data_IF_294631137918
#
_entry.id   IF_294631137918
#
_cell.length_a   1.000
_cell.length_b   1.000
_cell.length_c   1.000
_cell.angle_alpha   90.00
_cell.angle_beta   90.00
_cell.angle_gamma   90.00
#
_symmetry.space_group_name_H-M   'P 1'
#
loop_
_entity.id
_entity.type
_entity.pdbx_description
1 polymer ?
#
# COMPACT_ATOMS: atom_id res chain seq x y z
N UNK A 1 -16.84 91.45 -27.06
CA UNK A 1 -16.14 92.59 -27.62
C UNK A 1 -14.65 93.36 -26.93
N UNK A 2 -13.90 93.00 -27.41
CA UNK A 2 -12.58 93.77 -27.09
C UNK A 2 -11.74 93.65 -25.78
N UNK A 3 -10.90 92.98 -25.98
CA UNK A 3 -9.37 93.07 -26.65
C UNK A 3 -8.34 91.78 -26.53
N UNK A 4 -8.55 91.47 -27.78
CA UNK A 4 -7.62 90.82 -29.05
C UNK A 4 -6.12 91.81 -29.28
N UNK A 5 -4.71 91.57 -29.64
CA UNK A 5 -4.22 92.67 -30.11
C UNK A 5 -3.29 93.18 -29.22
N UNK A 6 -2.08 92.67 -28.57
CA UNK A 6 -0.88 93.08 -28.04
C UNK A 6 -0.36 92.43 -27.55
N UNK A 7 0.13 90.93 -28.27
CA UNK A 7 1.60 90.09 -27.78
C UNK A 7 2.15 89.21 -29.04
N UNK A 8 2.31 89.96 -30.20
CA UNK A 8 2.85 89.34 -31.12
C UNK A 8 4.09 90.41 -31.66
N UNK A 9 4.44 90.52 -30.75
CA UNK A 9 6.14 91.46 -31.26
C UNK A 9 7.51 91.30 -30.36
N UNK A 10 7.56 90.58 -29.27
CA UNK A 10 8.53 90.68 -28.71
C UNK A 10 9.62 89.32 -28.17
N UNK A 11 8.88 88.18 -29.47
CA UNK A 11 9.57 87.45 -29.32
C UNK A 11 10.57 86.70 -30.93
N UNK A 12 11.00 87.50 -31.06
CA UNK A 12 11.69 87.46 -32.25
C UNK A 12 12.98 88.31 -32.19
N UNK A 13 13.85 88.40 -31.41
CA UNK A 13 15.32 88.58 -30.93
C UNK A 13 15.98 87.64 -30.07
N UNK A 14 16.37 86.69 -29.73
CA UNK A 14 16.73 86.64 -28.82
C UNK A 14 17.13 85.08 -29.02
N UNK A 15 17.54 84.70 -30.22
CA UNK A 15 17.59 83.36 -30.87
C UNK A 15 18.66 83.15 -31.88
N UNK A 16 20.05 83.74 -31.31
CA UNK A 16 21.44 83.63 -32.11
C UNK A 16 22.33 83.30 -30.85
N UNK A 17 22.91 82.27 -30.24
CA UNK A 17 24.04 82.21 -29.67
C UNK A 17 23.94 81.28 -28.40
N UNK A 18 24.09 79.89 -28.87
CA UNK A 18 24.34 78.77 -27.65
C UNK A 18 24.40 77.38 -28.06
N UNK A 19 25.01 77.27 -29.31
CA UNK A 19 25.47 76.07 -29.55
C UNK A 19 26.80 75.63 -28.78
N UNK A 20 26.68 74.79 -27.46
CA UNK A 20 27.45 74.56 -27.01
C UNK A 20 27.56 73.14 -27.05
N UNK A 21 28.38 71.85 -27.42
CA UNK A 21 27.85 71.02 -27.37
C UNK A 21 27.65 70.19 -26.21
N UNK A 22 26.63 69.61 -25.98
CA UNK A 22 26.08 68.71 -24.96
C UNK A 22 27.19 67.36 -25.70
N UNK A 23 28.11 66.74 -25.00
CA UNK A 23 28.53 65.00 -25.23
C UNK A 23 27.68 64.55 -24.90
N UNK A 24 26.68 63.35 -25.78
CA UNK A 24 26.28 62.25 -25.11
C UNK A 24 27.06 61.83 -24.65
N UNK A 25 27.33 62.23 -23.00
CA UNK A 25 27.41 60.42 -21.83
C UNK A 25 26.65 59.55 -22.16
N UNK A 26 27.51 59.13 -23.38
CA UNK A 26 26.38 57.66 -22.94
C UNK A 26 27.12 56.89 -21.78
N UNK A 27 26.38 56.54 -20.95
CA UNK A 27 26.63 56.00 -19.33
C UNK A 27 27.09 54.70 -19.74
N UNK A 28 28.62 54.84 -19.31
CA UNK A 28 29.25 53.66 -19.44
C UNK A 28 28.78 52.50 -18.13
N UNK A 29 27.95 51.55 -18.88
CA UNK A 29 27.34 50.38 -18.07
C UNK A 29 28.28 50.11 -17.21
N UNK A 30 27.83 50.71 -15.67
CA UNK A 30 28.75 49.92 -14.78
C UNK A 30 28.15 48.46 -14.67
N UNK A 31 29.68 47.66 -14.57
CA UNK A 31 29.24 46.48 -15.04
C UNK A 31 29.06 45.90 -13.53
N UNK A 32 27.92 45.15 -13.52
CA UNK A 32 27.23 44.88 -12.27
C UNK A 32 27.85 43.22 -11.85
N UNK A 33 28.45 43.24 -10.40
CA UNK A 33 28.69 42.20 -10.09
C UNK A 33 27.94 41.20 -9.81
N UNK A 34 27.66 40.02 -10.56
CA UNK A 34 27.16 38.53 -10.11
C UNK A 34 28.01 37.47 -10.09
N UNK A 35 26.81 36.72 -9.09
CA UNK A 35 27.03 35.36 -8.40
C UNK A 35 26.84 34.30 -9.47
N UNK A 36 28.21 33.55 -9.77
CA UNK A 36 28.41 32.64 -11.20
C UNK A 36 29.18 31.41 -10.14
N UNK A 37 27.95 30.48 -10.72
CA UNK A 37 28.79 28.45 -10.66
C UNK A 37 29.21 28.13 -11.99
N UNK A 38 30.22 27.32 -11.65
CA UNK A 38 30.60 26.32 -13.04
C UNK A 38 29.66 25.17 -12.89
N UNK A 39 28.55 24.68 -13.94
CA UNK A 39 28.09 23.46 -14.35
C UNK A 39 28.78 22.39 -13.86
N UNK A 40 28.38 21.69 -12.76
CA UNK A 40 29.19 20.36 -12.59
C UNK A 40 27.77 18.84 -12.38
N UNK A 41 28.42 17.76 -12.69
CA UNK A 41 27.29 16.50 -12.75
C UNK A 41 27.58 16.45 -11.00
N UNK A 42 26.46 16.53 -10.83
CA UNK A 42 26.01 15.61 -8.85
C UNK A 42 25.09 14.50 -9.14
N UNK A 43 25.35 13.69 -8.17
CA UNK A 43 24.37 12.49 -7.77
C UNK A 43 23.51 13.28 -6.64
N UNK A 44 21.97 13.28 -6.81
CA UNK A 44 21.11 13.55 -6.10
C UNK A 44 19.78 12.88 -5.98
N UNK A 45 19.38 13.23 -4.68
CA UNK A 45 17.91 12.38 -4.36
C UNK A 45 16.81 13.46 -4.72
N UNK A 46 16.03 12.91 -5.61
CA UNK A 46 14.33 13.51 -5.84
C UNK A 46 13.59 12.23 -5.27
N UNK A 47 12.93 13.37 -4.25
CA UNK A 47 11.33 12.85 -3.94
C UNK A 47 10.51 12.72 -5.10
N UNK A 48 10.00 12.00 -5.33
CA UNK A 48 8.88 11.63 -5.95
C UNK A 48 7.23 11.24 -4.87
N UNK A 49 6.24 12.07 -5.36
CA UNK A 49 5.56 12.05 -4.23
C UNK A 49 3.81 11.31 -4.65
N UNK A 50 4.11 10.41 -4.38
CA UNK A 50 2.31 10.13 -5.14
C UNK A 50 1.09 9.96 -3.49
N UNK A 51 0.07 10.46 -4.16
CA UNK A 51 -1.02 10.06 -3.11
C UNK A 51 -1.20 8.37 -2.75
N UNK A 52 -1.39 8.63 -1.54
CA UNK A 52 -1.63 6.94 -1.05
C UNK A 52 -3.15 7.04 -0.23
N UNK A 53 -3.56 5.91 -0.22
CA UNK A 53 -4.37 5.22 1.06
C UNK A 53 -3.87 4.14 1.42
N UNK A 54 -4.13 4.06 3.00
CA UNK A 54 -3.75 3.58 3.88
C UNK A 54 -4.84 2.40 4.29
N UNK A 55 -4.06 1.49 4.10
CA UNK A 55 -5.23 0.05 4.51
C UNK A 55 -4.34 -1.28 5.58
N UNK A 56 -5.39 -1.51 6.70
CA UNK A 56 -4.55 -2.37 7.53
C UNK A 56 -4.22 -3.57 6.91
N UNK A 57 -3.31 -3.97 6.58
CA UNK A 57 -2.50 -5.32 6.07
C UNK A 57 -3.84 -6.52 6.09
N UNK A 58 -4.57 -6.71 7.33
CA UNK A 58 -5.42 -7.67 7.40
C UNK A 58 -6.82 -7.18 8.43
N UNK A 59 -7.47 -6.15 7.08
CA UNK A 59 -8.78 -5.75 7.21
C UNK A 59 -9.91 -6.71 7.19
N UNK A 60 -10.71 -7.85 7.83
CA UNK A 60 -11.26 -8.58 7.88
C UNK A 60 -12.86 -8.55 7.84
N UNK A 61 -13.63 -8.45 7.32
CA UNK A 61 -15.31 -8.43 7.20
C UNK A 61 -15.80 -9.55 8.10
N UNK A 62 -16.14 -9.18 9.11
CA UNK A 62 -16.86 -10.29 9.98
C UNK A 62 -18.43 -9.94 9.39
N UNK A 63 -18.75 -11.76 9.29
CA UNK A 63 -20.12 -11.83 8.84
C UNK A 63 -20.71 -13.23 9.94
N UNK A 64 -21.58 -13.51 10.00
CA UNK A 64 -21.85 -14.74 11.08
C UNK A 64 -22.16 -15.76 9.83
N UNK A 65 -21.57 -16.90 10.74
CA UNK A 65 -21.83 -18.37 9.72
C UNK A 65 -22.98 -19.01 9.43
N UNK A 66 -24.18 -18.40 10.45
CA UNK A 66 -25.47 -18.88 10.67
C UNK A 66 -25.94 -17.93 11.15
N UNK A 67 -27.54 -18.23 10.70
CA UNK A 67 -29.01 -17.42 11.24
C UNK A 67 -29.43 -17.59 12.45
N UNK A 68 -29.34 -16.19 13.42
CA UNK A 68 -30.03 -16.45 14.57
C UNK A 68 -30.34 -14.50 15.26
N UNK A 69 -30.76 -14.82 15.83
CA UNK A 69 -30.99 -13.12 17.03
C UNK A 69 -29.58 -13.50 17.27
N UNK A 70 -29.20 -11.83 17.45
CA UNK A 70 -27.77 -11.24 18.08
C UNK A 70 -27.79 -11.19 19.52
N UNK A 71 -27.57 -12.34 20.57
CA UNK A 71 -27.89 -11.96 21.82
C UNK A 71 -26.90 -11.24 22.98
N UNK A 72 -25.95 -11.16 22.49
CA UNK A 72 -24.61 -10.00 23.00
C UNK A 72 -23.88 -9.57 21.80
N UNK A 73 -23.33 -8.38 22.17
CA UNK A 73 -22.17 -7.88 21.37
C UNK A 73 -21.21 -7.86 22.44
N UNK A 74 -19.79 -8.29 22.63
CA UNK A 74 -18.87 -8.14 23.40
C UNK A 74 -17.73 -7.51 23.69
N UNK A 75 -17.88 -6.70 22.44
CA UNK A 75 -17.14 -5.43 22.19
C UNK A 75 -17.65 -4.12 21.55
N UNK A 76 -16.84 -3.23 21.79
CA UNK A 76 -17.06 -1.83 21.52
C UNK A 76 -16.14 -1.16 20.56
N UNK A 77 -16.93 0.05 19.61
CA UNK A 77 -16.40 0.23 18.63
C UNK A 77 -14.48 0.78 19.11
N UNK A 78 -13.85 0.62 18.17
CA UNK A 78 -12.51 1.15 18.32
C UNK A 78 -11.70 0.30 19.42
N UNK A 79 -12.39 -0.65 19.89
CA UNK A 79 -11.57 -1.74 21.17
C UNK A 79 -10.65 -2.21 20.29
N UNK A 80 -9.34 -2.46 20.82
CA UNK A 80 -7.90 -3.23 20.27
C UNK A 80 -8.81 -4.72 20.92
N UNK A 81 -8.30 -5.97 20.06
CA UNK A 81 -9.10 -7.25 20.46
C UNK A 81 -7.89 -8.51 19.76
N UNK A 82 -7.59 -9.70 20.43
CA UNK A 82 -6.76 -10.06 20.45
C UNK A 82 -7.18 -11.50 19.19
N UNK A 83 -6.96 -12.38 18.56
CA UNK A 83 -7.11 -13.71 18.15
C UNK A 83 -7.89 -14.72 18.69
N UNK A 84 -8.74 -14.31 18.23
CA UNK A 84 -9.82 -15.61 19.54
C UNK A 84 -10.62 -14.98 20.23
N UNK A 85 -10.46 -14.04 20.34
CA UNK A 85 -11.20 -13.41 21.16
C UNK A 85 -12.76 -13.26 20.73
N UNK A 86 -14.04 -13.45 21.88
CA UNK A 86 -15.62 -13.65 21.69
C UNK A 86 -15.66 -12.15 21.12
N UNK A 87 -16.31 -11.85 20.29
CA UNK A 87 -16.84 -10.65 19.66
C UNK A 87 -18.47 -10.59 19.78
N UNK A 88 -19.18 -11.41 18.92
CA UNK A 88 -20.58 -11.66 18.96
C UNK A 88 -21.10 -12.94 19.68
N UNK A 89 -22.46 -12.87 19.86
CA UNK A 89 -22.73 -14.32 20.45
C UNK A 89 -24.23 -13.87 19.70
N UNK A 90 -24.36 -15.32 19.13
CA UNK A 90 -25.91 -15.57 18.25
C UNK A 90 -26.74 -16.69 19.37
N UNK A 91 -27.72 -16.62 19.57
CA UNK A 91 -28.94 -16.70 19.91
C UNK A 91 -28.70 -19.19 19.85
N UNK A 92 -27.50 -19.68 20.32
CA UNK A 92 -27.43 -21.32 20.37
C UNK A 92 -29.09 -21.99 20.67
N UNK A 93 -29.51 -21.83 21.55
CA UNK A 93 -30.27 -22.65 22.11
C UNK A 93 -31.04 -23.84 20.78
N UNK A 94 -31.07 -23.70 19.71
CA UNK A 94 -31.70 -24.26 18.30
C UNK A 94 -30.37 -24.94 18.25
N UNK A 95 -29.04 -25.08 18.19
CA UNK A 95 -28.03 -25.52 17.74
C UNK A 95 -27.60 -26.23 18.96
N UNK A 96 -28.02 -26.26 20.43
CA UNK A 96 -27.55 -27.01 21.33
C UNK A 96 -28.40 -28.15 21.56
N UNK A 97 -29.94 -27.85 20.95
CA UNK A 97 -30.35 -28.86 21.15
C UNK A 97 -30.13 -29.51 19.69
N UNK A 98 -29.85 -29.52 18.52
CA UNK A 98 -29.04 -30.76 17.43
C UNK A 98 -27.92 -31.22 18.16
N UNK A 99 -27.44 -30.69 18.63
CA UNK A 99 -26.37 -31.31 19.70
C UNK A 99 -26.66 -32.42 20.29
N UNK A 100 -27.77 -32.07 21.55
CA UNK A 100 -28.33 -33.09 22.22
C UNK A 100 -29.16 -34.47 21.23
N UNK A 101 -29.79 -33.75 20.39
CA UNK A 101 -30.20 -35.04 19.53
C UNK A 101 -29.45 -35.88 18.97
N UNK A 102 -28.99 -35.06 18.06
CA UNK A 102 -27.27 -36.04 17.27
C UNK A 102 -26.58 -37.16 18.58
N UNK A 103 -26.46 -36.59 19.69
CA UNK A 103 -25.67 -37.56 20.84
C UNK A 103 -26.51 -38.79 21.01
N UNK A 104 -28.02 -38.20 21.65
CA UNK A 104 -28.77 -39.18 21.80
C UNK A 104 -28.93 -40.92 20.56
N UNK A 105 -29.01 -40.43 19.05
CA UNK A 105 -28.60 -41.17 18.02
C UNK A 105 -27.44 -41.74 18.05
N UNK A 106 -26.60 -41.06 18.40
CA UNK A 106 -25.03 -41.60 18.84
C UNK A 106 -25.09 -42.99 19.77
N UNK A 107 -25.50 -42.62 20.85
CA UNK A 107 -25.83 -43.15 22.28
C UNK A 107 -26.71 -44.60 21.41
N UNK A 108 -27.85 -44.41 20.88
CA UNK A 108 -28.99 -45.58 20.27
C UNK A 108 -27.75 -46.54 19.18
N UNK A 109 -27.14 -46.03 18.48
CA UNK A 109 -26.03 -46.85 17.34
C UNK A 109 -25.20 -47.52 17.65
N UNK A 110 -24.63 -46.74 18.96
CA UNK A 110 -23.47 -47.56 20.16
C UNK A 110 -23.88 -48.65 20.77
N UNK A 111 -25.41 -48.60 21.43
CA UNK A 111 -26.09 -49.54 21.69
C UNK A 111 -26.03 -50.89 21.33
N UNK A 112 -26.58 -50.38 20.08
CA UNK A 112 -26.86 -51.66 18.54
C UNK A 112 -25.83 -51.87 18.19
N UNK A 113 -24.41 -51.20 18.22
CA UNK A 113 -23.42 -51.87 18.20
C UNK A 113 -22.81 -52.82 19.29
N UNK A 114 -23.06 -52.82 20.65
CA UNK A 114 -22.98 -53.21 21.58
C UNK A 114 -23.74 -55.16 21.41
N UNK A 115 -25.24 -54.38 21.21
CA UNK A 115 -25.64 -55.28 21.00
C UNK A 115 -25.37 -56.70 19.69
N UNK A 116 -24.61 -56.25 18.48
CA UNK A 116 -24.25 -57.21 17.33
C UNK A 116 -23.21 -57.24 17.82
N UNK A 117 -22.28 -56.60 18.54
CA UNK A 117 -21.31 -57.32 19.34
C UNK A 117 -21.42 -58.75 20.12
N UNK A 118 -22.41 -58.98 21.06
CA UNK A 118 -22.61 -59.70 22.25
C UNK A 118 -23.61 -60.89 21.12
N UNK A 119 -24.21 -60.60 20.18
CA UNK A 119 -24.68 -61.71 18.97
C UNK A 119 -23.57 -62.39 18.62
N UNK A 120 -22.62 -61.44 17.80
CA UNK A 120 -21.25 -62.22 17.05
C UNK A 120 -20.68 -63.10 18.10
N UNK A 121 -20.14 -62.18 19.34
CA UNK A 121 -19.63 -63.62 20.39
C UNK A 121 -20.04 -65.10 20.84
N UNK A 122 -21.57 -64.80 20.75
CA UNK A 122 -22.31 -66.34 20.58
C UNK A 122 -22.24 -67.01 19.87
N UNK A 123 -22.24 -66.27 18.12
CA UNK A 123 -22.44 -67.25 17.46
C UNK A 123 -20.69 -67.65 17.13
N UNK A 124 -20.02 -66.75 17.42
CA UNK A 124 -18.31 -66.99 17.37
C UNK A 124 -18.28 -67.94 18.70
N UNK A 125 -18.88 -68.54 20.07
CA UNK A 125 -18.52 -69.65 20.75
C UNK A 125 -19.28 -71.06 20.23
N UNK A 126 -20.54 -70.87 19.15
CA UNK A 126 -21.04 -71.66 19.05
C UNK A 126 -20.41 -72.56 17.52
N UNK A 127 -19.13 -71.67 17.05
CA UNK A 127 -18.30 -71.66 15.86
C UNK A 127 -17.32 -72.36 16.32
N UNK A 128 -17.05 -72.00 17.63
CA UNK A 128 -15.13 -72.83 17.77
C UNK A 128 -15.94 -74.00 18.29
N UNK A 129 -17.31 -74.35 19.01
CA UNK A 129 -17.70 -75.28 19.45
C UNK A 129 -18.04 -76.51 18.61
N UNK A 130 -18.41 -76.53 17.89
CA UNK A 130 -18.63 -77.24 16.47
C UNK A 130 -17.43 -77.46 15.56
N UNK A 131 -15.96 -77.12 15.38
CA UNK A 131 -15.15 -77.17 15.04
C UNK A 131 -14.76 -77.93 16.13
N UNK A 132 -14.65 -78.08 17.21
CA UNK A 132 -13.85 -78.92 17.91
C UNK A 132 -14.29 -79.95 18.12
N UNK A 133 -15.87 -80.16 18.41
CA UNK A 133 -16.21 -81.38 18.17
C UNK A 133 -16.21 -81.97 16.41
N UNK A 134 -16.29 -81.24 15.21
CA UNK A 134 -15.81 -81.90 14.31
C UNK A 134 -14.43 -82.37 13.77
N UNK A 135 -13.15 -81.89 14.83
CA UNK A 135 -11.73 -82.60 14.57
C UNK A 135 -11.89 -83.61 15.17
N UNK A 136 -13.39 -83.96 16.74
CA UNK A 136 -12.83 -84.94 17.04
C UNK A 136 -13.86 -85.94 16.52
N UNK A 137 -14.59 -86.02 15.34
CA UNK A 137 -15.82 -86.54 14.03
C UNK A 137 -17.00 -86.70 14.57
N UNK A 138 -17.53 -86.20 15.58
CA UNK A 138 -18.72 -85.78 16.45
C UNK A 138 -19.50 -85.20 15.62
N UNK A 139 -19.80 -84.30 15.04
CA UNK A 139 -20.57 -83.46 14.41
C UNK A 139 -20.17 -83.51 12.44
N UNK A 140 -21.54 -83.21 11.74
CA UNK A 140 -21.00 -83.39 9.75
C UNK A 140 -19.94 -81.88 10.21
N UNK A 141 -19.93 -82.19 8.67
CA UNK A 141 -19.56 -81.41 8.21
C UNK A 141 -20.02 -79.66 7.78
N UNK A 142 -21.70 -80.60 7.43
CA UNK A 142 -22.86 -79.64 6.99
C UNK A 142 -22.87 -78.38 7.90
N UNK A 143 -23.11 -79.09 9.53
CA UNK A 143 -23.15 -78.76 11.16
C UNK A 143 -22.16 -77.33 11.33
N UNK A 144 -20.55 -77.92 10.61
CA UNK A 144 -20.10 -76.78 10.97
C UNK A 144 -19.94 -76.06 10.03
N UNK A 145 -20.01 -76.02 8.25
CA UNK A 145 -20.43 -75.15 7.91
C UNK A 145 -21.41 -73.67 8.41
N UNK A 146 -23.01 -74.75 8.55
CA UNK A 146 -23.51 -73.29 9.07
C UNK A 146 -23.36 -72.57 10.24
N UNK A 147 -22.79 -73.37 11.47
CA UNK A 147 -22.27 -72.31 12.50
C UNK A 147 -21.27 -71.50 12.00
N UNK A 148 -20.39 -71.64 10.47
CA UNK A 148 -19.54 -70.80 10.00
C UNK A 148 -20.10 -69.42 9.42
N UNK A 149 -21.43 -69.68 8.87
CA UNK A 149 -22.02 -68.83 8.13
C UNK A 149 -22.76 -68.30 9.33
N UNK A 150 -23.35 -68.75 10.13
CA UNK A 150 -24.16 -67.99 11.16
C UNK A 150 -23.11 -66.58 11.75
N UNK A 151 -21.84 -67.16 12.01
CA UNK A 151 -20.67 -66.43 12.89
C UNK A 151 -20.73 -64.99 11.75
N UNK A 152 -20.08 -65.45 10.64
CA UNK A 152 -19.61 -64.70 9.36
C UNK A 152 -20.97 -63.51 9.78
N UNK A 153 -22.49 -64.25 9.49
CA UNK A 153 -23.69 -62.94 9.04
C UNK A 153 -23.65 -62.37 10.72
N UNK A 154 -23.42 -62.28 11.42
CA UNK A 154 -23.02 -61.58 12.53
C UNK A 154 -22.29 -61.06 12.61
N UNK A 155 -20.76 -61.21 12.48
CA UNK A 155 -19.56 -60.27 11.75
C UNK A 155 -19.79 -59.13 10.74
N UNK A 156 -20.56 -59.67 9.90
CA UNK A 156 -20.93 -58.63 8.86
C UNK A 156 -22.11 -57.81 9.51
N UNK A 157 -22.79 -58.06 10.40
CA UNK A 157 -23.90 -57.63 11.49
C UNK A 157 -23.44 -56.18 12.48
N UNK A 158 -22.37 -56.68 13.22
CA UNK A 158 -20.97 -55.47 13.85
C UNK A 158 -20.72 -54.51 12.53
N UNK A 159 -20.41 -55.07 11.88
CA UNK A 159 -19.43 -54.43 11.09
C UNK A 159 -20.36 -53.08 10.03
N UNK A 160 -22.03 -53.60 10.06
CA UNK A 160 -23.21 -52.52 9.78
C UNK A 160 -23.20 -51.57 10.58
N UNK A 161 -23.38 -52.03 12.13
CA UNK A 161 -23.40 -51.43 13.42
C UNK A 161 -22.22 -50.43 13.53
N UNK A 162 -21.00 -50.98 13.62
CA UNK A 162 -20.21 -49.66 13.21
C UNK A 162 -20.06 -48.74 12.62
N UNK A 163 -20.20 -49.03 11.47
CA UNK A 163 -20.80 -47.59 10.36
C UNK A 163 -21.62 -46.78 11.08
N UNK A 164 -22.76 -47.04 11.32
CA UNK A 164 -23.54 -46.18 11.98
C UNK A 164 -23.18 -45.53 13.07
N UNK A 165 -22.42 -46.20 14.21
CA UNK A 165 -21.70 -45.52 15.18
C UNK A 165 -20.54 -44.38 14.24
N UNK A 166 -20.46 -44.70 13.37
CA UNK A 166 -19.06 -43.91 12.57
C UNK A 166 -20.05 -42.29 12.03
N UNK A 167 -21.39 -42.84 11.42
CA UNK A 167 -22.34 -42.10 10.79
C UNK A 167 -22.66 -40.75 11.82
N UNK A 168 -23.27 -41.52 13.00
CA UNK A 168 -23.97 -40.87 14.17
C UNK A 168 -22.66 -39.96 14.67
N UNK A 169 -21.71 -40.46 14.73
CA UNK A 169 -20.38 -39.53 15.44
C UNK A 169 -20.57 -38.30 14.32
N UNK A 170 -19.82 -38.31 12.94
CA UNK A 170 -20.45 -37.62 12.23
C UNK A 170 -21.22 -36.51 11.97
N UNK A 171 -22.66 -37.18 12.32
CA UNK A 171 -23.70 -36.18 12.85
C UNK A 171 -23.49 -34.90 13.96
N UNK A 172 -22.80 -35.87 15.13
CA UNK A 172 -22.63 -35.18 16.40
C UNK A 172 -21.56 -34.19 15.97
N UNK A 173 -20.45 -34.28 15.60
CA UNK A 173 -19.25 -33.07 14.80
C UNK A 173 -19.73 -32.04 14.27
N UNK A 174 -20.67 -32.26 13.22
CA UNK A 174 -20.94 -31.38 12.37
C UNK A 174 -22.25 -30.33 13.20
N UNK A 175 -23.32 -30.49 14.14
CA UNK A 175 -24.00 -29.65 14.81
C UNK A 175 -23.29 -29.50 15.95
N UNK A 176 -21.92 -30.42 16.73
CA UNK A 176 -21.11 -28.91 17.37
C UNK A 176 -20.25 -27.87 16.19
N UNK A 177 -20.13 -27.88 15.29
CA UNK A 177 -19.07 -26.87 14.54
C UNK A 177 -20.85 -25.87 14.08
N UNK A 178 -21.48 -25.99 13.64
CA UNK A 178 -22.74 -24.92 14.00
C UNK A 178 -23.34 -24.44 15.05
N UNK A 179 -23.04 -25.30 16.19
CA UNK A 179 -22.86 -24.29 17.94
C UNK A 179 -21.58 -23.59 17.75
N UNK A 180 -20.61 -24.46 16.89
CA UNK A 180 -19.15 -22.90 17.73
C UNK A 180 -19.59 -21.94 16.51
N UNK A 181 -20.54 -22.11 15.42
CA UNK A 181 -20.65 -20.17 14.77
C UNK A 181 -21.37 -19.67 15.21
N UNK A 182 -22.47 -20.09 16.64
CA UNK A 182 -22.68 -18.97 17.34
C UNK A 182 -22.14 -18.36 18.12
N UNK A 183 -21.03 -18.37 18.16
CA UNK A 183 -20.27 -17.69 19.10
C UNK A 183 -18.92 -17.26 18.09
N UNK A 184 -19.04 -15.50 17.37
CA UNK A 184 -18.18 -15.09 16.86
C UNK A 184 -17.20 -14.60 17.37
N UNK A 185 -15.85 -15.42 17.08
CA UNK A 185 -14.83 -14.47 17.66
C UNK A 185 -13.90 -14.01 16.88
N UNK A 186 -12.77 -13.15 16.69
CA UNK A 186 -11.94 -12.63 16.05
C UNK A 186 -10.53 -13.56 15.15
N UNK A 187 -10.85 -13.74 13.76
CA UNK A 187 -9.54 -14.03 13.26
C UNK A 187 -7.88 -13.90 13.41
N UNK A 188 -8.11 -12.56 13.67
CA UNK A 188 -7.02 -11.77 13.84
C UNK A 188 -7.01 -11.10 14.93
N UNK A 189 -5.57 -10.70 15.20
CA UNK A 189 -5.73 -9.32 16.46
C UNK A 189 -5.70 -8.26 15.66
N UNK A 190 -6.52 -6.75 16.29
CA UNK A 190 -6.82 -5.52 15.83
C UNK A 190 -7.67 -4.76 16.47
N UNK A 191 -8.27 -4.08 15.57
CA UNK A 191 -9.40 -3.12 15.96
C UNK A 191 -10.63 -2.99 15.76
N UNK A 192 -11.64 -2.74 16.62
CA UNK A 192 -13.15 -3.02 15.78
C UNK A 192 -13.43 -1.62 15.27
N UNK A 193 -14.19 -1.81 14.45
CA UNK A 193 -14.95 -0.64 13.15
C UNK A 193 -16.15 -0.61 13.58
N UNK A 194 -16.95 0.07 13.26
CA UNK A 194 -17.97 0.31 13.34
C UNK A 194 -19.05 -1.19 13.19
N UNK A 195 -19.86 -0.77 14.44
CA UNK A 195 -21.32 -2.32 14.43
C UNK A 195 -22.50 -1.58 14.01
N UNK A 196 -22.95 -1.83 12.64
CA UNK A 196 -24.26 -1.19 12.57
C UNK A 196 -25.26 -1.95 13.28
N UNK A 197 -24.71 -3.47 13.91
CA UNK A 197 -26.13 -3.85 14.33
C UNK A 197 -26.05 -4.00 16.19
N UNK A 198 -27.34 -4.36 16.49
CA UNK A 198 -27.56 -4.50 17.92
C UNK A 198 -27.87 -5.35 18.39
N UNK A 199 -27.83 -5.73 19.77
CA UNK A 199 -28.29 -6.56 20.19
C UNK A 199 -29.88 -6.89 20.33
N UNK A 200 -30.53 -7.99 20.06
CA UNK A 200 -31.79 -8.32 19.38
C UNK A 200 -32.02 -8.23 18.15
N UNK A 201 -31.24 -7.98 16.71
CA UNK A 201 -31.19 -7.89 15.85
C UNK A 201 -31.12 -9.28 15.38
N UNK A 202 -32.34 -9.26 13.62
CA UNK A 202 -31.89 -11.00 13.10
C UNK A 202 -30.72 -10.45 12.17
N UNK A 203 -29.61 -11.68 12.34
CA UNK A 203 -28.53 -11.76 11.31
C UNK A 203 -28.93 -12.52 10.72
N UNK A 204 -27.81 -12.94 9.83
CA UNK A 204 -27.72 -14.25 8.70
C UNK A 204 -26.21 -13.81 8.24
N UNK A 205 -25.72 -14.96 7.51
CA UNK A 205 -24.71 -15.03 6.67
C UNK A 205 -24.19 -13.82 5.80
N UNK A 206 -25.38 -12.79 5.36
CA UNK A 206 -25.17 -11.65 4.49
C UNK A 206 -24.62 -10.60 5.22
N UNK A 207 -25.54 -10.49 6.62
CA UNK A 207 -25.18 -9.54 7.60
C UNK A 207 -23.81 -9.05 7.72
N UNK A 208 -23.83 -7.73 7.99
CA UNK A 208 -22.35 -7.37 7.93
C UNK A 208 -22.77 -7.14 9.70
N UNK A 209 -21.37 -7.38 10.22
CA UNK A 209 -21.44 -6.75 11.44
C UNK A 209 -20.43 -6.02 11.79
N UNK A 210 -19.46 -5.94 11.47
CA UNK A 210 -18.23 -5.10 11.60
C UNK A 210 -16.93 -5.75 10.62
N UNK A 211 -16.01 -4.46 10.37
CA UNK A 211 -14.71 -4.84 10.02
C UNK A 211 -13.28 -4.85 11.34
N UNK A 212 -12.79 -6.19 11.50
CA UNK A 212 -11.21 -5.87 12.21
C UNK A 212 -10.65 -5.11 11.56
N UNK A 213 -9.87 -4.35 11.54
CA UNK A 213 -8.89 -3.99 11.04
C UNK A 213 -7.75 -4.15 11.70
N UNK A 214 -6.50 -4.88 11.51
CA UNK A 214 -5.18 -5.40 11.70
C UNK A 214 -4.09 -4.15 11.55
N UNK A 215 -3.86 -3.36 12.77
CA UNK A 215 -2.94 -2.31 12.66
C UNK A 215 -1.89 -2.31 12.92
N UNK A 216 -1.51 -3.52 12.65
CA UNK A 216 0.02 -3.58 13.35
C UNK A 216 1.02 -3.27 12.31
N UNK A 217 0.70 -3.95 10.71
CA UNK A 217 1.24 -2.87 9.54
C UNK A 217 0.02 -2.26 9.05
N UNK A 218 0.70 -1.24 8.60
CA UNK A 218 -0.37 -0.51 7.71
C UNK A 218 0.02 -0.77 5.77
N UNK A 219 -0.57 -1.14 5.34
CA UNK A 219 0.19 -0.45 3.60
C UNK A 219 -0.59 0.35 2.35
N UNK A 220 0.30 1.33 2.98
CA UNK A 220 0.19 2.52 1.53
C UNK A 220 -0.07 2.03 0.43
N UNK A 221 -1.46 2.11 -0.86
CA UNK A 221 -1.75 1.86 -1.87
C UNK A 221 -1.58 3.05 -2.36
N UNK A 222 -0.85 2.92 -3.39
CA UNK A 222 -0.60 4.52 -4.66
C UNK A 222 -0.17 3.68 -5.99
N UNK A 223 -0.75 4.54 -6.74
CA UNK A 223 -0.32 4.27 -8.66
C UNK A 223 0.72 5.67 -8.78
N UNK A 224 1.69 4.44 -9.57
CA UNK A 224 2.80 5.32 -10.54
C UNK A 224 2.50 5.17 -11.88
N UNK A 225 2.94 6.44 -12.50
CA UNK A 225 2.73 6.04 -14.03
C UNK A 225 3.92 5.13 -14.91
N UNK A 226 3.34 4.58 -15.76
CA UNK A 226 4.40 3.68 -16.49
C UNK A 226 5.85 4.61 -16.88
N UNK A 227 5.37 6.29 -16.88
CA UNK A 227 6.81 7.27 -17.52
C UNK A 227 7.48 6.70 -16.42
N UNK A 228 7.49 7.18 -15.01
CA UNK A 228 8.47 6.74 -14.20
C UNK A 228 8.82 5.38 -14.19
N UNK A 229 8.51 4.29 -14.41
CA UNK A 229 8.99 3.07 -14.69
C UNK A 229 9.92 2.27 -15.65
N UNK A 230 9.20 3.10 -16.93
CA UNK A 230 10.40 3.43 -17.84
C UNK A 230 11.66 3.77 -17.36
N UNK A 231 11.62 5.49 -17.17
CA UNK A 231 12.64 6.31 -16.77
C UNK A 231 13.86 5.39 -15.59
N UNK A 232 13.12 4.42 -14.99
CA UNK A 232 13.97 3.48 -13.88
C UNK A 232 14.33 2.00 -14.32
N UNK A 233 13.58 1.72 -15.59
CA UNK A 233 13.94 0.64 -16.53
C UNK A 233 15.02 0.89 -17.61
N UNK A 234 15.42 2.44 -18.16
CA UNK A 234 16.02 2.49 -19.21
C UNK A 234 17.90 3.60 -18.04
N UNK A 235 17.78 3.48 -16.73
CA UNK A 235 18.41 3.98 -15.89
C UNK A 235 19.39 2.31 -15.41
N UNK A 236 19.15 1.37 -15.73
CA UNK A 236 19.83 0.39 -15.37
C UNK A 236 19.50 -1.08 -15.33
N UNK A 237 18.13 -1.01 -14.92
CA UNK A 237 17.16 -2.19 -14.25
C UNK A 237 16.76 -3.25 -15.67
N UNK A 238 17.42 -3.09 -17.05
CA UNK A 238 17.12 -4.21 -17.81
C UNK A 238 17.52 -5.75 -16.96
N UNK A 239 16.47 -6.38 -17.43
CA UNK A 239 17.35 -7.97 -17.11
C UNK A 239 17.02 -8.32 -15.74
N UNK A 240 16.18 -7.47 -15.02
CA UNK A 240 16.60 -7.95 -13.33
C UNK A 240 15.22 -8.71 -12.96
N UNK A 241 14.80 -9.43 -12.01
CA UNK A 241 13.27 -10.18 -11.97
C UNK A 241 12.64 -9.14 -10.72
N UNK A 242 11.53 -9.23 -11.19
CA UNK A 242 10.42 -8.07 -10.47
C UNK A 242 10.72 -8.53 -9.24
N UNK A 243 10.68 -9.23 -7.90
CA UNK A 243 11.59 -9.45 -6.86
C UNK A 243 12.52 -8.31 -6.17
N UNK A 244 13.80 -8.82 -6.97
CA UNK A 244 14.91 -7.70 -7.09
C UNK A 244 14.65 -6.78 -7.06
N UNK A 245 14.08 -5.80 -8.09
CA UNK A 245 13.80 -4.47 -8.50
C UNK A 245 12.96 -4.10 -7.12
N UNK A 246 11.98 -4.74 -6.79
CA UNK A 246 11.26 -4.21 -5.31
C UNK A 246 12.19 -4.46 -4.13
N UNK A 247 13.10 -5.41 -3.76
CA UNK A 247 14.11 -5.30 -2.79
C UNK A 247 15.18 -4.25 -3.10
N UNK A 248 15.55 -3.61 -4.54
CA UNK A 248 16.64 -2.41 -4.75
C UNK A 248 15.98 -0.97 -4.55
N UNK A 249 14.49 -0.74 -4.60
CA UNK A 249 13.94 0.16 -3.86
C UNK A 249 13.88 0.63 -2.70
N UNK A 250 14.27 1.93 -2.71
CA UNK A 250 14.63 2.63 -1.44
C UNK A 250 13.51 2.84 -0.11
N UNK A 251 13.74 2.73 0.92
CA UNK A 251 12.78 3.26 1.77
C UNK A 251 12.04 4.14 1.48
N UNK A 252 10.61 4.26 1.64
CA UNK A 252 9.86 5.37 1.60
C UNK A 252 9.03 6.09 2.92
N UNK A 253 8.94 7.14 2.71
CA UNK A 253 8.28 8.16 4.31
C UNK A 253 6.87 8.03 3.75
N UNK A 254 5.83 7.72 4.51
CA UNK A 254 4.59 8.45 4.43
C UNK A 254 4.63 9.94 5.50
N UNK A 255 4.17 10.75 4.48
CA UNK A 255 3.28 12.10 5.05
C UNK A 255 1.68 12.28 5.13
N UNK A 256 1.69 12.63 6.64
CA UNK A 256 0.02 12.87 6.34
C UNK A 256 -0.64 14.07 5.70
N UNK A 257 -1.75 14.07 5.77
CA UNK A 257 -2.37 15.12 4.91
C UNK A 257 -2.66 16.36 5.88
N UNK A 258 -1.55 16.26 6.70
CA UNK A 258 -1.57 17.71 7.80
C UNK A 258 -0.01 18.02 7.82
N UNK A 259 0.65 17.56 6.29
CA UNK A 259 1.88 17.89 6.12
C UNK A 259 3.19 17.12 6.88
N UNK A 260 2.84 16.13 7.93
CA UNK A 260 3.53 15.39 9.52
C UNK A 260 4.07 14.62 9.14
N UNK A 261 5.58 13.85 8.86
CA UNK A 261 5.92 12.67 8.12
C UNK A 261 5.71 12.13 9.38
N UNK A 262 5.49 10.51 9.08
CA UNK A 262 5.44 9.77 9.68
C UNK A 262 6.98 9.04 10.04
N UNK A 263 6.82 8.84 11.51
CA UNK A 263 8.23 8.22 11.96
C UNK A 263 9.31 7.44 11.73
N UNK A 264 8.36 6.56 10.57
CA UNK A 264 8.56 5.17 10.77
C UNK A 264 8.84 4.89 9.21
N UNK A 265 9.61 4.69 8.51
CA UNK A 265 10.18 4.07 7.16
C UNK A 265 9.27 2.74 6.53
N UNK A 266 8.63 3.32 5.60
CA UNK A 266 7.92 1.66 4.97
C UNK A 266 8.87 1.07 3.85
N UNK A 267 8.59 0.14 3.35
CA UNK A 267 9.29 -0.47 2.21
C UNK A 267 8.07 -0.77 0.91
N UNK A 268 8.25 -0.63 0.20
CA UNK A 268 7.62 -1.22 -1.11
C UNK A 268 7.58 -2.24 -1.16
N UNK A 269 6.59 -3.43 -0.94
CA UNK A 269 5.98 -4.93 -0.66
C UNK A 269 5.86 -5.39 -2.05
N UNK A 270 5.09 -4.91 -2.51
CA UNK A 270 4.49 -5.28 -4.47
C UNK A 270 4.53 -4.21 -5.33
N UNK A 271 4.53 -4.64 -6.50
CA UNK A 271 3.70 -3.89 -7.55
C UNK A 271 2.77 -4.86 -8.30
N UNK A 272 1.92 -4.22 -8.98
CA UNK A 272 1.05 -4.98 -9.62
C UNK A 272 1.56 -5.04 -11.31
N UNK A 273 1.54 -6.34 -11.43
CA UNK A 273 1.98 -6.42 -12.43
C UNK A 273 1.48 -6.00 -13.74
N UNK A 274 0.13 -5.39 -13.76
CA UNK A 274 -0.68 -5.16 -15.12
C UNK A 274 -0.92 -3.56 -15.10
N UNK A 275 -0.42 -2.97 -16.20
CA UNK A 275 -0.82 -1.24 -15.97
C UNK A 275 -2.28 -1.15 -16.06
N UNK A 276 -2.97 -0.40 -15.76
CA UNK A 276 -4.05 -0.16 -15.42
C UNK A 276 -4.10 1.26 -16.54
N UNK A 277 -5.50 0.53 -17.93
CA UNK A 277 -5.15 0.72 -19.29
C UNK A 277 -6.15 2.53 -18.83
N UNK A 278 -6.81 3.13 -18.05
CA UNK A 278 -7.98 3.73 -18.07
C UNK A 278 -6.99 5.13 -17.49
N UNK A 279 -5.96 4.53 -16.64
CA UNK A 279 -4.93 5.86 -16.13
C UNK A 279 -3.80 5.37 -16.49
N UNK A 280 -2.84 4.51 -17.03
CA UNK A 280 -1.79 4.05 -17.07
C UNK A 280 -0.84 4.30 -16.27
N UNK A 281 -1.37 3.74 -15.02
CA UNK A 281 -0.77 3.65 -14.32
C UNK A 281 -0.48 2.43 -13.69
N UNK A 282 0.63 1.88 -12.31
CA UNK A 282 0.88 1.13 -11.83
C UNK A 282 0.25 0.98 -10.48
N UNK A 283 -0.53 -0.11 -9.82
CA UNK A 283 -0.63 -0.29 -8.48
C UNK A 283 0.88 -0.41 -7.89
N UNK A 284 0.76 0.33 -6.63
CA UNK A 284 2.09 -0.23 -5.99
C UNK A 284 1.92 -0.27 -4.55
N UNK A 285 2.47 -1.20 -3.34
CA UNK A 285 2.02 -1.42 -2.23
C UNK A 285 3.56 -1.06 -1.05
N UNK A 286 3.03 -0.27 -0.57
CA UNK A 286 4.19 0.01 0.90
C UNK A 286 3.90 -0.16 1.84
N UNK A 287 4.53 -1.04 3.10
CA UNK A 287 4.08 -1.93 3.76
C UNK A 287 4.75 -0.84 5.45
N UNK A 288 3.95 0.08 5.98
CA UNK A 288 4.54 0.70 7.25
C UNK A 288 4.31 -0.38 8.31
N UNK A 289 5.23 0.01 9.17
CA UNK A 289 5.27 -0.64 11.02
C UNK A 289 4.31 0.27 11.29
N UNK A 290 3.33 -0.26 12.14
CA UNK A 290 2.20 0.75 13.26
C UNK A 290 2.53 0.38 14.73
N UNK A 291 3.96 0.20 15.12
CA UNK A 291 3.54 -0.46 16.53
C UNK A 291 2.16 0.80 17.34
N UNK A 292 2.60 1.97 17.51
CA UNK A 292 2.05 2.85 18.47
C UNK A 292 0.45 3.03 18.16
N UNK A 293 0.36 2.42 16.58
CA UNK A 293 -1.21 2.24 16.44
C UNK A 293 -1.86 3.75 15.82
N UNK A 294 -0.89 4.57 15.73
CA UNK A 294 -1.34 6.21 15.23
C UNK A 294 -1.72 6.03 13.80
N UNK A 295 -1.76 5.17 12.52
CA UNK A 295 -2.12 5.08 11.47
C UNK A 295 -3.51 4.40 11.61
N UNK A 296 -4.57 4.57 11.05
CA UNK A 296 -5.95 4.10 10.72
C UNK A 296 -5.95 3.80 9.51
N UNK A 297 -6.43 2.46 9.31
CA UNK A 297 -7.17 2.21 7.60
C UNK A 297 -8.36 3.23 7.36
N UNK A 298 -8.21 3.60 5.92
CA UNK A 298 -8.75 5.08 5.53
C UNK A 298 -8.12 6.18 5.19
N UNK A 299 -6.96 6.45 6.06
CA UNK A 299 -6.66 7.27 6.57
C UNK A 299 -5.56 7.73 4.91
N UNK A 300 -5.70 8.95 4.09
CA UNK A 300 -4.86 9.26 3.22
C UNK A 300 -4.23 10.51 3.44
N UNK A 301 -2.67 10.27 2.30
CA UNK A 301 -1.54 10.53 2.93
C UNK A 301 -0.43 10.88 1.36
N UNK A 302 0.67 11.12 1.57
CA UNK A 302 1.54 10.78 0.42
C UNK A 302 2.87 9.82 0.80
N UNK A 303 2.71 9.25 -0.08
CA UNK A 303 4.23 8.59 0.27
C UNK A 303 5.27 8.87 -0.46
N UNK A 304 6.29 9.33 -0.08
CA UNK A 304 7.99 9.70 -0.77
C UNK A 304 8.35 9.06 -1.14
N UNK A 305 8.86 9.05 -2.41
CA UNK A 305 10.13 7.61 -2.62
C UNK A 305 10.83 8.22 -3.19
N UNK A 306 12.01 8.36 -2.19
CA UNK A 306 13.68 9.16 -2.76
C UNK A 306 14.13 8.39 -4.18
N UNK A 307 14.41 9.03 -5.31
CA UNK A 307 15.04 8.86 -6.41
C UNK A 307 15.95 9.23 -6.28
N UNK A 308 17.22 8.45 -6.23
CA UNK A 308 18.86 8.73 -6.96
C UNK A 308 18.91 8.75 -8.06
N UNK A 309 19.44 10.17 -8.64
CA UNK A 309 19.60 10.20 -10.14
C UNK A 309 20.72 10.63 -10.20
N UNK A 310 21.92 9.50 -10.73
CA UNK A 310 23.82 10.07 -11.11
C UNK A 310 23.67 10.83 -11.88
N UNK A 311 24.33 11.56 -11.93
CA UNK A 311 25.12 12.34 -13.46
C UNK A 311 24.63 13.27 -14.00
N UNK A 312 23.65 13.91 -12.80
CA UNK A 312 22.89 14.90 -13.69
C UNK A 312 23.99 16.29 -12.81
N UNK A 313 23.51 17.20 -14.09
CA UNK A 313 24.00 18.74 -13.99
C UNK A 313 22.65 19.22 -13.34
N UNK A 314 22.94 19.76 -11.82
CA UNK A 314 22.40 20.53 -11.00
C UNK A 314 22.28 22.08 -10.79
N UNK A 315 21.70 22.51 -11.12
CA UNK A 315 21.85 24.86 -10.95
C UNK A 315 20.95 24.87 -9.60
N UNK A 316 21.16 26.33 -9.30
CA UNK A 316 20.00 26.96 -8.46
C UNK A 316 18.70 26.86 -9.30
N UNK A 317 17.67 27.38 -8.92
CA UNK A 317 16.28 27.74 -9.39
C UNK A 317 16.49 28.97 -9.61
N UNK A 318 16.71 29.73 -9.39
CA UNK A 318 17.17 31.26 -9.01
C UNK A 318 17.83 31.94 -10.65
N UNK A 319 18.78 30.77 -10.83
CA UNK A 319 19.56 31.08 -11.98
C UNK A 319 18.91 30.87 -13.66
N UNK A 320 17.90 30.07 -13.40
CA UNK A 320 16.55 29.98 -14.45
C UNK A 320 15.59 31.30 -14.95
N UNK A 321 15.86 31.92 -15.54
CA UNK A 321 15.09 32.77 -16.03
C UNK A 321 14.03 31.98 -17.02
N UNK A 322 12.91 32.55 -16.60
CA UNK A 322 11.41 32.01 -17.72
C UNK A 322 10.89 33.14 -18.59
N UNK A 323 11.24 32.58 -19.70
CA UNK A 323 10.62 33.97 -20.95
C UNK A 323 9.32 33.59 -21.49
N UNK A 324 8.11 33.28 -21.12
CA UNK A 324 7.41 32.99 -22.00
C UNK A 324 6.90 30.95 -21.50
N UNK A 325 7.29 30.52 -23.03
CA UNK A 325 7.28 28.99 -23.04
C UNK A 325 8.95 28.51 -22.98
N UNK A 326 9.81 29.16 -22.58
CA UNK A 326 11.38 29.14 -22.46
C UNK A 326 11.88 28.72 -21.64
N UNK A 327 12.55 28.13 -20.90
CA UNK A 327 13.60 28.38 -19.66
C UNK A 327 15.05 28.69 -20.08
N UNK A 328 15.87 29.94 -19.66
CA UNK A 328 16.84 30.22 -20.16
C UNK A 328 17.43 30.75 -18.87
N UNK A 329 18.85 30.50 -19.40
CA UNK A 329 19.97 30.51 -18.65
C UNK A 329 21.32 31.57 -19.23
N UNK A 330 21.69 32.32 -18.25
CA UNK A 330 23.02 32.82 -18.67
C UNK A 330 24.41 32.75 -18.63
N UNK A 331 24.76 32.14 -19.57
CA UNK A 331 26.19 31.34 -19.85
C UNK A 331 27.40 32.72 -19.96
N UNK A 332 28.43 32.49 -19.19
CA UNK A 332 28.85 33.59 -18.91
C UNK A 332 30.44 32.68 -20.00
N UNK A 333 30.84 33.49 -20.83
CA UNK A 333 32.20 32.84 -22.19
C UNK A 333 33.39 33.57 -21.07
N UNK A 334 34.38 33.14 -21.87
CA UNK A 334 36.16 33.40 -22.02
C UNK A 334 36.05 34.72 -21.66
N UNK A 335 35.25 35.31 -22.44
CA UNK A 335 35.35 37.28 -22.40
C UNK A 335 34.51 38.08 -21.46
N UNK A 336 34.04 37.26 -20.31
CA UNK A 336 32.84 37.73 -19.19
C UNK A 336 31.95 38.56 -19.81
N UNK A 337 31.49 37.90 -21.28
CA UNK A 337 30.34 37.79 -21.78
C UNK A 337 29.35 37.41 -21.30
N UNK A 338 27.49 37.84 -21.14
CA UNK A 338 26.65 37.12 -20.69
C UNK A 338 25.90 36.26 -22.29
N UNK A 339 25.52 34.98 -22.25
CA UNK A 339 24.58 34.62 -23.31
C UNK A 339 23.82 34.24 -23.09
N UNK A 340 22.80 33.83 -23.18
CA UNK A 340 21.10 33.53 -23.38
C UNK A 340 21.23 32.22 -24.00
N UNK A 341 20.63 31.19 -23.05
CA UNK A 341 21.44 29.93 -23.53
C UNK A 341 19.73 29.33 -23.65
N UNK A 342 18.84 28.67 -24.12
CA UNK A 342 17.80 27.70 -23.94
C UNK A 342 17.87 26.60 -23.39
N UNK A 343 17.32 26.10 -21.73
CA UNK A 343 17.63 25.43 -21.15
C UNK A 343 16.41 24.76 -21.40
N UNK A 344 16.41 23.06 -21.23
CA UNK A 344 15.28 21.97 -20.61
C UNK A 344 15.72 21.58 -19.24
N UNK A 345 14.29 21.99 -17.94
CA UNK A 345 15.09 21.78 -16.83
C UNK A 345 13.66 21.11 -16.09
N UNK A 346 14.11 19.78 -15.86
CA UNK A 346 13.13 18.92 -14.49
C UNK A 346 13.33 19.92 -13.20
N UNK A 347 12.24 19.74 -12.08
CA UNK A 347 12.68 19.96 -10.57
C UNK A 347 12.95 19.27 -9.86
N UNK A 348 13.95 19.55 -9.06
CA UNK A 348 14.67 18.52 -8.33
C UNK A 348 14.08 17.99 -7.19
N UNK A 349 13.38 18.53 -6.57
CA UNK A 349 11.84 18.07 -5.97
C UNK A 349 11.94 18.44 -4.35
N UNK A 350 13.50 19.64 -4.27
CA UNK A 350 13.54 20.27 -3.27
C UNK A 350 13.05 21.46 -3.11
N UNK A 351 12.64 22.08 -3.97
CA UNK A 351 11.98 23.49 -4.17
C UNK A 351 13.27 24.42 -4.64
N UNK A 352 14.08 24.00 -4.33
CA UNK A 352 15.72 25.59 -4.49
C UNK A 352 16.60 25.07 -6.01
N UNK A 353 16.56 23.89 -6.48
CA UNK A 353 17.62 23.41 -7.71
C UNK A 353 16.65 22.75 -8.44
N UNK A 354 17.03 22.68 -9.83
CA UNK A 354 16.82 22.49 -11.06
C UNK A 354 17.53 21.36 -11.67
N UNK A 355 17.48 20.00 -12.18
CA UNK A 355 18.06 19.48 -13.37
C UNK A 355 18.12 19.88 -14.52
N UNK A 356 19.12 20.00 -15.31
CA UNK A 356 19.47 20.67 -16.69
C UNK A 356 19.55 18.98 -17.49
N UNK A 357 18.75 19.15 -18.38
CA UNK A 357 18.52 17.79 -19.64
C UNK A 357 18.95 17.77 -20.83
N UNK A 358 18.93 19.12 -20.92
CA UNK A 358 19.69 19.87 -22.25
C UNK A 358 19.80 21.17 -22.41
N UNK A 359 20.66 21.78 -22.70
CA UNK A 359 21.39 23.11 -23.17
C UNK A 359 22.48 23.72 -22.66
N UNK A 360 23.30 22.74 -21.63
CA UNK A 360 24.14 23.45 -20.75
C UNK A 360 25.29 22.08 -21.18
N UNK A 361 26.69 22.22 -20.74
CA UNK A 361 27.78 21.69 -20.82
C UNK A 361 28.44 21.61 -19.31
N UNK A 362 28.84 20.11 -18.65
CA UNK A 362 29.44 20.22 -18.03
C UNK A 362 31.18 21.29 -18.06
N UNK A 363 31.55 22.18 -16.74
CA UNK A 363 32.15 23.57 -16.98
C UNK A 363 31.88 24.76 -17.85
N UNK A 364 30.36 24.74 -17.82
CA UNK A 364 29.64 26.06 -18.24
C UNK A 364 29.67 26.99 -16.89
N UNK A 365 29.95 28.39 -17.35
CA UNK A 365 29.60 29.43 -15.95
C UNK A 365 28.79 29.83 -16.32
N UNK A 366 27.61 29.86 -15.43
CA UNK A 366 26.65 30.17 -15.20
C UNK A 366 26.23 31.30 -14.00
N UNK A 367 25.19 32.79 -14.09
CA UNK A 367 24.89 33.79 -13.51
C UNK A 367 23.98 32.45 -12.59
N UNK A 368 24.24 32.77 -11.14
CA UNK A 368 23.30 32.15 -10.05
C UNK A 368 22.24 32.77 -9.60
N UNK A 369 22.73 34.46 -9.41
CA UNK A 369 21.75 35.18 -8.99
C UNK A 369 21.68 36.62 -9.17
N UNK A 370 20.96 37.55 -9.54
CA UNK A 370 20.41 38.56 -10.36
C UNK A 370 19.93 38.38 -11.84
N UNK A 371 20.11 36.99 -12.21
CA UNK A 371 20.21 36.37 -13.59
C UNK A 371 18.78 37.05 -14.48
N UNK A 372 17.97 37.33 -13.88
CA UNK A 372 16.72 38.18 -14.20
C UNK A 372 16.96 39.37 -14.57
N UNK A 373 17.79 40.08 -14.34
CA UNK A 373 18.29 41.69 -14.53
C UNK A 373 19.69 41.45 -15.45
N UNK A 374 20.42 40.34 -16.05
CA UNK A 374 21.48 40.34 -16.91
C UNK A 374 21.20 40.48 -18.42
N UNK A 375 21.55 41.32 -19.34
CA UNK A 375 21.22 41.53 -20.90
C UNK A 375 21.93 40.78 -21.45
N UNK A 376 21.57 40.19 -22.81
CA UNK A 376 21.95 39.07 -23.91
C UNK A 376 23.80 40.41 -24.22
N UNK A 377 24.73 39.99 -24.15
CA UNK A 377 26.14 40.87 -24.75
C UNK A 377 26.23 41.47 -23.29
N UNK A 378 25.58 41.58 -22.25
CA UNK A 378 26.00 42.63 -21.22
C UNK A 378 27.55 41.44 -20.44
N UNK A 379 28.32 42.69 -20.02
CA UNK A 379 30.04 42.05 -19.40
C UNK A 379 29.75 42.08 -17.89
N UNK A 380 29.72 40.63 -17.13
CA UNK A 380 29.28 39.92 -16.41
C UNK A 380 31.04 40.28 -15.27
N UNK A 381 31.16 41.11 -14.68
CA UNK A 381 32.05 41.11 -13.01
C UNK A 381 31.74 39.83 -12.21
N UNK A 382 33.15 39.43 -11.84
CA UNK A 382 33.12 38.39 -10.94
C UNK A 382 33.41 39.26 -9.43
N UNK A 383 32.66 38.79 -8.56
CA UNK A 383 32.98 39.07 -7.52
C UNK A 383 34.94 38.25 -7.00
N UNK A 384 35.40 39.05 -6.51
CA UNK A 384 36.66 38.39 -6.14
C UNK A 384 36.79 37.60 -5.67
N UNK A 385 37.81 36.23 -6.02
CA UNK A 385 37.07 34.80 -4.99
C UNK A 385 38.04 35.25 -3.84
N UNK A 386 37.24 35.03 -2.22
CA UNK A 386 38.59 35.23 -1.27
C UNK A 386 39.41 34.67 -1.47
N UNK A 387 40.78 34.75 -1.14
CA UNK A 387 41.73 33.80 -1.77
C UNK A 387 41.77 32.77 -0.14
N UNK A 388 41.69 32.01 -0.67
CA UNK A 388 42.09 30.47 0.03
C UNK A 388 42.70 31.05 1.53
N UNK A 389 43.03 31.16 2.33
CA UNK A 389 44.04 31.36 3.13
C UNK A 389 44.42 30.16 3.63
N UNK A 390 45.75 29.54 2.95
CA UNK A 390 46.81 28.54 3.48
C UNK A 390 46.78 27.83 5.02
#
# INVERSE_FOLDING_TARGET
MEKKKSIKLACLLSMAMGLTACGLDIPKEVPSSYETMTVEKKDIEVPMKFSAKLKGQSDVTITPQVSGQLMRICVTEGQQVKKGQTLFVIDSRNAQHEVEAARANLQAAQANLTAAQAQANSAKLEFESNKNLFEKKIVSSYMLENSRNSYNQAQAAVSQAKAAVTQAQSSVNRAKVNLGFCTITAPVSGVIGEIPVRTGDQVSPASYLTILSGNTKMDAEFSVSEAIIEMQVQAGMKGVQKEQHIAALPDVTFVMKNGTEYQHKGRITSLTGVVDAATGSLGCKASFPNPEGHLFSGVQGTVVLPLQQKDVMVIPQNAVVRLQDKSLVYKVKADSTATAVTVTTTAAGDGKNVIVTNGLKVGDRIVTEGANNVQEGQRVLFPAQPAEEK
#
